data_IF_797263544213
#
_entry.id   IF_797263544213
#
_cell.length_a   1.000
_cell.length_b   1.000
_cell.length_c   1.000
_cell.angle_alpha   90.00
_cell.angle_beta   90.00
_cell.angle_gamma   90.00
#
_symmetry.space_group_name_H-M   'P 1'
#
loop_
_entity.id
_entity.type
_entity.pdbx_description
1 polymer ?
#
# COMPACT_ATOMS: atom_id res chain seq x y z
N UNK A 1 14.03 18.20 41.78
CA UNK A 1 12.57 18.41 41.48
C UNK A 1 12.82 19.37 40.05
N UNK A 2 13.20 20.71 40.37
CA UNK A 2 14.15 21.85 39.11
C UNK A 2 14.54 20.90 38.29
N UNK A 3 15.85 20.82 38.37
CA UNK A 3 16.56 19.99 37.47
C UNK A 3 15.71 18.80 36.18
N UNK A 4 15.17 18.32 36.88
CA UNK A 4 13.79 16.92 36.41
C UNK A 4 13.14 17.85 35.31
N UNK A 5 12.58 18.90 35.62
CA UNK A 5 11.47 19.95 35.27
C UNK A 5 12.29 20.53 33.87
N UNK A 6 13.45 21.31 34.11
CA UNK A 6 13.95 21.43 32.90
C UNK A 6 14.63 20.53 31.99
N UNK A 7 14.93 18.91 32.34
CA UNK A 7 15.23 17.94 31.27
C UNK A 7 14.01 17.75 30.63
N UNK A 8 12.83 17.55 31.26
CA UNK A 8 11.81 17.51 30.33
C UNK A 8 11.32 18.40 29.14
N UNK A 9 11.21 19.42 29.72
CA UNK A 9 11.19 20.71 28.65
C UNK A 9 12.22 21.11 27.57
N UNK A 10 13.24 20.81 28.15
CA UNK A 10 14.02 20.73 26.85
C UNK A 10 13.41 19.61 25.93
N UNK A 11 13.58 18.06 26.70
CA UNK A 11 13.40 16.86 25.83
C UNK A 11 11.92 17.49 24.70
N UNK A 12 10.82 18.20 24.99
CA UNK A 12 9.85 18.33 24.45
C UNK A 12 10.20 19.37 23.39
N UNK A 13 11.35 20.18 23.86
CA UNK A 13 11.57 21.29 22.85
C UNK A 13 12.47 20.68 21.04
N UNK A 14 12.48 19.56 21.48
CA UNK A 14 13.33 19.34 20.02
C UNK A 14 12.45 19.42 18.92
N UNK A 15 12.96 19.67 17.73
CA UNK A 15 12.36 20.04 16.65
C UNK A 15 11.82 18.81 15.78
N UNK A 16 10.40 18.71 15.31
CA UNK A 16 9.83 17.67 14.81
C UNK A 16 10.23 17.38 13.71
N UNK A 17 10.82 16.50 13.26
CA UNK A 17 11.48 15.64 11.86
C UNK A 17 10.20 15.45 11.10
N UNK A 18 9.88 15.83 9.83
CA UNK A 18 9.32 15.56 9.26
C UNK A 18 9.62 14.37 8.05
N UNK A 19 9.35 13.01 8.07
CA UNK A 19 9.60 12.20 6.65
C UNK A 19 8.82 12.57 5.84
N UNK A 20 9.09 12.40 4.31
CA UNK A 20 8.98 12.11 3.39
C UNK A 20 7.82 10.68 3.39
N UNK A 21 6.79 10.64 2.72
CA UNK A 21 6.44 9.65 2.21
C UNK A 21 6.07 9.61 0.83
N UNK A 22 6.14 7.90 -0.12
CA UNK A 22 5.94 7.74 -0.83
C UNK A 22 4.41 7.40 -1.24
N UNK A 23 3.55 8.04 -1.54
CA UNK A 23 2.22 7.96 -1.23
C UNK A 23 1.74 7.92 -2.84
N UNK A 24 0.46 6.85 -3.16
CA UNK A 24 0.05 5.71 -4.66
C UNK A 24 -1.32 6.25 -4.40
N UNK A 25 -2.35 6.47 -4.93
CA UNK A 25 -4.13 6.06 -5.39
C UNK A 25 -3.71 4.93 -6.76
N UNK A 26 -4.20 4.26 -6.77
CA UNK A 26 -3.81 2.89 -7.87
C UNK A 26 -5.21 1.90 -7.78
N UNK A 27 -6.12 2.28 -9.26
CA UNK A 27 -7.26 1.24 -9.38
C UNK A 27 -6.72 0.11 -9.99
N UNK A 28 -6.70 -0.83 -9.30
CA UNK A 28 -5.86 -2.08 -10.14
C UNK A 28 -6.86 -3.24 -10.87
N UNK A 29 -7.84 -3.08 -10.99
CA UNK A 29 -8.95 -3.32 -12.11
C UNK A 29 -9.23 -4.74 -11.75
N UNK A 30 -10.48 -4.96 -10.97
CA UNK A 30 -11.12 -6.21 -9.87
C UNK A 30 -10.68 -7.41 -11.56
N UNK A 31 -10.43 -8.70 -10.39
CA UNK A 31 -10.07 -9.71 -10.79
C UNK A 31 -11.61 -10.29 -11.23
N UNK A 32 -12.76 -9.87 -11.41
CA UNK A 32 -14.13 -10.68 -11.39
C UNK A 32 -14.19 -10.46 -13.16
N UNK A 33 -13.39 -9.04 -13.39
CA UNK A 33 -13.99 -9.09 -15.12
C UNK A 33 -12.87 -9.74 -15.61
N UNK A 34 -11.62 -9.98 -14.64
CA UNK A 34 -10.52 -10.02 -15.76
C UNK A 34 -10.22 -11.41 -15.06
N UNK A 35 -10.83 -12.35 -16.02
CA UNK A 35 -10.37 -13.68 -16.28
C UNK A 35 -10.28 -14.52 -17.88
N UNK A 36 -8.99 -15.63 -17.77
CA UNK A 36 -9.22 -15.99 -19.23
C UNK A 36 -10.11 -16.29 -20.22
N UNK A 37 -9.90 -15.76 -21.10
CA UNK A 37 -10.68 -15.47 -22.39
C UNK A 37 -12.50 -14.59 -21.89
N UNK A 38 -12.18 -14.03 -21.11
CA UNK A 38 -12.84 -12.71 -20.85
C UNK A 38 -12.72 -11.58 -22.26
N UNK A 39 -14.07 -11.23 -22.60
CA UNK A 39 -14.10 -10.34 -23.47
C UNK A 39 -13.53 -8.75 -23.06
N UNK A 40 -13.60 -8.69 -21.57
CA UNK A 40 -13.19 -7.53 -21.31
C UNK A 40 -11.80 -6.90 -21.28
N UNK A 41 -11.10 -8.02 -20.43
CA UNK A 41 -9.68 -7.81 -20.43
C UNK A 41 -8.82 -9.16 -21.11
N UNK A 42 -9.20 -9.52 -21.93
CA UNK A 42 -8.55 -10.34 -22.87
C UNK A 42 -7.17 -10.62 -22.36
N UNK A 43 -5.92 -10.53 -22.63
CA UNK A 43 -4.47 -11.08 -22.20
C UNK A 43 -4.72 -10.16 -20.97
N UNK A 44 -5.24 -9.15 -20.72
CA UNK A 44 -5.05 -8.07 -19.77
C UNK A 44 -5.47 -8.77 -18.36
N UNK A 45 -5.82 -9.95 -17.96
CA UNK A 45 -6.12 -10.63 -16.84
C UNK A 45 -5.26 -10.15 -15.45
N UNK A 46 -5.96 -10.66 -14.58
CA UNK A 46 -5.44 -10.55 -13.16
C UNK A 46 -4.32 -11.26 -12.95
N UNK A 47 -4.52 -12.92 -13.50
CA UNK A 47 -3.62 -13.20 -13.21
C UNK A 47 -2.20 -12.67 -13.73
N UNK A 48 -2.37 -12.15 -15.36
CA UNK A 48 -1.14 -11.67 -16.16
C UNK A 48 -0.71 -10.38 -15.27
N UNK A 49 -1.31 -9.56 -14.50
CA UNK A 49 -0.85 -8.26 -13.71
C UNK A 49 -0.55 -8.80 -12.50
N UNK A 50 -0.89 -9.55 -11.77
CA UNK A 50 -0.95 -9.25 -10.45
C UNK A 50 0.63 -9.33 -10.01
N UNK A 51 1.46 -9.78 -10.68
CA UNK A 51 3.22 -9.56 -10.87
C UNK A 51 3.48 -8.46 -10.84
N UNK A 52 2.83 -7.66 -11.74
CA UNK A 52 3.18 -6.08 -12.27
C UNK A 52 2.98 -5.21 -11.18
N UNK A 53 1.48 -5.19 -10.52
CA UNK A 53 0.99 -4.41 -9.65
C UNK A 53 2.07 -4.96 -8.38
N UNK A 54 2.10 -6.03 -7.93
CA UNK A 54 3.23 -6.11 -6.63
C UNK A 54 4.70 -5.37 -7.35
N UNK A 55 4.89 -5.67 -8.09
CA UNK A 55 6.22 -4.80 -7.93
C UNK A 55 6.56 -3.23 -8.58
N UNK A 56 5.19 -2.72 -8.61
CA UNK A 56 5.57 -1.63 -8.85
C UNK A 56 5.49 -0.55 -7.22
N UNK A 57 5.30 -1.50 -6.23
CA UNK A 57 5.28 -0.76 -4.70
C UNK A 57 6.50 -1.04 -4.70
N UNK A 58 7.48 -2.02 -4.79
CA UNK A 58 9.15 -2.18 -4.75
C UNK A 58 9.69 -1.46 -5.06
N UNK A 59 9.29 -0.89 -6.62
CA UNK A 59 10.20 -0.49 -7.65
C UNK A 59 10.24 1.39 -6.98
N UNK A 60 8.90 1.76 -6.72
CA UNK A 60 8.70 2.94 -6.35
C UNK A 60 8.61 2.97 -4.95
N UNK A 61 9.24 2.21 -4.08
CA UNK A 61 9.28 2.37 -2.69
C UNK A 61 8.09 3.10 -2.11
N UNK A 62 7.08 2.35 -2.04
CA UNK A 62 5.84 3.29 -1.85
C UNK A 62 5.72 2.85 -0.32
N UNK A 63 4.91 3.90 0.29
CA UNK A 63 4.70 3.59 1.58
C UNK A 63 3.33 3.35 1.83
N UNK A 64 2.39 4.13 1.47
CA UNK A 64 0.60 4.22 1.65
C UNK A 64 0.28 4.33 0.53
N UNK A 65 -0.77 2.83 -0.33
CA UNK A 65 -1.37 3.19 -1.29
C UNK A 65 -3.33 2.73 -1.08
N UNK A 66 -3.46 3.90 -2.09
CA UNK A 66 -4.94 3.68 -1.38
C UNK A 66 -5.56 2.53 -2.68
N UNK A 67 -5.98 1.38 -3.01
CA UNK A 67 -6.49 0.61 -3.94
C UNK A 67 -7.91 0.55 -4.25
N UNK A 68 -8.53 1.12 -5.33
CA UNK A 68 -10.16 0.49 -5.78
C UNK A 68 -9.82 -0.31 -6.83
N UNK A 69 -11.19 -1.07 -6.70
CA UNK A 69 -11.78 -2.39 -7.53
C UNK A 69 -10.94 -3.31 -6.90
N UNK A 70 -10.00 -3.71 -5.69
CA UNK A 70 -9.39 -4.97 -5.32
C UNK A 70 -10.42 -5.52 -4.80
N UNK A 71 -10.73 -6.88 -5.15
CA UNK A 71 -11.85 -7.92 -5.11
C UNK A 71 -10.61 -8.60 -3.94
N UNK A 72 -11.53 -9.57 -3.14
CA UNK A 72 -10.88 -10.51 -1.91
C UNK A 72 -9.76 -11.12 -2.06
N UNK A 73 -10.04 -11.95 -3.36
CA UNK A 73 -8.96 -12.45 -3.59
C UNK A 73 -7.25 -11.71 -4.03
N UNK A 74 -7.50 -10.60 -4.80
CA UNK A 74 -6.47 -9.90 -4.95
C UNK A 74 -5.47 -9.15 -3.99
N UNK A 75 -6.68 -8.89 -2.80
CA UNK A 75 -6.47 -8.27 -1.59
C UNK A 75 -5.48 -9.90 -0.66
N UNK A 76 -6.01 -10.68 -0.73
CA UNK A 76 -5.64 -11.69 0.00
C UNK A 76 -3.75 -12.20 -0.65
N UNK A 77 -3.53 -12.22 -2.20
CA UNK A 77 -2.67 -12.25 -3.35
C UNK A 77 -1.59 -11.02 -2.79
N UNK A 78 -1.97 -9.90 -2.94
CA UNK A 78 -1.29 -8.24 -2.11
C UNK A 78 -0.41 -8.78 -0.61
N UNK A 79 -1.39 -8.93 -0.09
CA UNK A 79 -1.25 -9.09 1.53
C UNK A 79 -0.36 -10.68 1.56
N UNK A 80 -0.14 -11.77 0.77
CA UNK A 80 0.64 -12.26 0.90
C UNK A 80 1.92 -12.22 0.05
N UNK A 81 2.39 -11.01 -0.73
CA UNK A 81 3.29 -10.60 -1.53
C UNK A 81 4.18 -9.59 -1.51
N UNK A 82 3.16 -8.62 -0.71
CA UNK A 82 3.75 -7.41 -0.13
C UNK A 82 3.70 -7.60 1.57
N UNK A 83 4.74 -8.30 2.12
CA UNK A 83 4.27 -8.77 3.42
C UNK A 83 5.01 -8.01 4.12
N UNK A 84 5.25 -6.97 3.94
CA UNK A 84 5.81 -5.54 5.21
C UNK A 84 4.97 -4.39 4.83
N UNK A 85 3.70 -5.35 4.88
CA UNK A 85 2.21 -3.94 4.34
C UNK A 85 1.12 -4.69 5.23
N UNK A 86 0.55 -3.58 5.74
CA UNK A 86 -0.75 -4.08 6.55
C UNK A 86 -1.81 -3.71 5.34
N UNK A 87 -2.90 -3.62 5.47
CA UNK A 87 -4.28 -3.14 4.83
C UNK A 87 -5.65 -3.24 5.30
N UNK A 88 -6.37 -2.20 5.25
CA UNK A 88 -7.29 -1.91 5.78
C UNK A 88 -8.51 -2.00 5.03
N UNK A 89 -9.65 -2.09 5.18
CA UNK A 89 -11.01 -1.78 4.04
C UNK A 89 -11.87 -2.99 4.31
N UNK A 90 -12.95 -2.81 3.81
CA UNK A 90 -14.20 -4.37 3.89
C UNK A 90 -14.81 -4.10 2.55
N UNK A 91 -14.43 -3.48 1.82
CA UNK A 91 -14.47 -3.40 0.33
C UNK A 91 -14.56 -4.61 -0.77
#
# INVERSE_FOLDING_TARGET
MKKIAIFLLAALALPAIADDFNVMSFNIRNSKDSVDGSVYDGNNTWDNRKEIVTSIFTEQNIDIAGLQEAFNDQIIYLARNLSNYGWVGVG
#
